data_IF_733206458765
#
_entry.id   IF_733206458765
#
_cell.length_a   1.000
_cell.length_b   1.000
_cell.length_c   1.000
_cell.angle_alpha   90.00
_cell.angle_beta   90.00
_cell.angle_gamma   90.00
#
_symmetry.space_group_name_H-M   'P 1'
#
loop_
_entity.id
_entity.type
_entity.pdbx_description
1 polymer ?
#
# COMPACT_ATOMS: atom_id res chain seq x y z
N UNK A 1 23.55 8.23 -1.68
CA UNK A 1 21.83 7.77 -1.66
C UNK A 1 20.88 7.54 -0.45
N UNK A 2 20.48 9.04 0.62
CA UNK A 2 20.40 8.78 1.95
C UNK A 2 18.43 8.21 1.44
N UNK A 3 18.05 7.68 2.67
CA UNK A 3 16.23 7.32 2.37
C UNK A 3 15.51 8.85 2.26
N UNK A 4 16.47 9.87 2.71
CA UNK A 4 15.22 10.85 2.50
C UNK A 4 15.51 11.18 0.82
N UNK A 5 16.64 11.29 0.28
CA UNK A 5 16.70 11.61 -1.30
C UNK A 5 16.18 10.51 -1.81
N UNK A 6 15.94 9.14 -1.70
CA UNK A 6 15.32 8.43 -2.42
C UNK A 6 13.86 8.34 -1.98
N UNK A 7 13.36 8.92 -1.12
CA UNK A 7 12.07 9.21 -1.13
C UNK A 7 11.59 10.10 -1.58
N UNK A 8 12.05 11.52 -1.71
CA UNK A 8 11.73 12.50 -2.79
C UNK A 8 11.78 11.83 -3.92
N UNK A 9 12.92 11.47 -4.94
CA UNK A 9 12.89 11.16 -6.10
C UNK A 9 11.61 9.66 -6.20
N UNK A 10 10.97 9.12 -5.25
CA UNK A 10 10.09 7.84 -5.13
C UNK A 10 8.86 9.04 -5.75
N UNK A 11 8.55 10.01 -4.68
CA UNK A 11 6.97 10.97 -4.80
C UNK A 11 7.41 11.70 -5.78
N UNK A 12 7.66 11.93 -7.02
CA UNK A 12 8.06 12.52 -7.90
C UNK A 12 7.60 11.71 -9.30
N UNK A 13 7.65 10.33 -8.91
CA UNK A 13 6.76 9.33 -9.95
C UNK A 13 5.94 9.79 -10.43
N UNK A 14 5.10 9.92 -9.47
CA UNK A 14 3.50 9.81 -9.33
C UNK A 14 3.03 10.80 -9.89
N UNK A 15 1.26 10.52 -10.13
CA UNK A 15 0.84 11.49 -10.62
C UNK A 15 0.46 12.99 -10.40
N UNK A 16 0.31 13.18 -9.04
CA UNK A 16 0.43 14.76 -8.97
C UNK A 16 0.29 14.53 -6.85
N UNK A 17 1.19 15.95 -6.28
CA UNK A 17 0.60 16.05 -4.78
C UNK A 17 -0.87 15.05 -4.62
N UNK A 18 -1.70 15.58 -5.27
CA UNK A 18 -3.34 15.27 -4.71
C UNK A 18 -3.57 13.68 -4.24
N UNK A 19 -2.62 13.25 -5.73
CA UNK A 19 -3.03 11.75 -6.06
C UNK A 19 -1.99 11.40 -4.59
N UNK A 20 -0.73 11.50 -4.65
CA UNK A 20 -0.08 10.80 -3.31
C UNK A 20 -0.28 10.92 -2.13
N UNK A 21 -0.74 12.04 -1.49
CA UNK A 21 -1.24 12.48 -0.40
C UNK A 21 -2.91 11.23 -0.19
N UNK A 22 -3.92 10.91 -1.21
CA UNK A 22 -4.82 10.25 -1.15
C UNK A 22 -4.40 8.91 -0.90
N UNK A 23 -3.71 8.44 -1.66
CA UNK A 23 -2.50 7.29 -1.74
C UNK A 23 -2.21 6.42 -0.23
N UNK A 24 -1.53 7.86 0.55
CA UNK A 24 -1.26 7.72 1.98
C UNK A 24 -2.32 7.78 2.37
N UNK A 25 -3.36 8.41 2.31
CA UNK A 25 -4.42 8.74 3.70
C UNK A 25 -5.34 7.30 3.77
N UNK A 26 -5.39 6.36 2.49
CA UNK A 26 -5.86 5.29 2.21
C UNK A 26 -4.99 4.32 2.87
N UNK A 27 -3.48 4.38 2.77
CA UNK A 27 -2.62 3.79 3.90
C UNK A 27 -2.89 3.70 5.33
N UNK A 28 -3.01 5.52 5.26
CA UNK A 28 -3.23 5.68 7.10
C UNK A 28 -4.44 4.88 7.29
N UNK A 29 -5.68 5.04 6.58
CA UNK A 29 -7.15 4.68 7.32
C UNK A 29 -6.91 2.88 7.66
N UNK A 30 -6.11 2.35 6.84
CA UNK A 30 -6.07 0.21 6.52
C UNK A 30 -4.94 0.63 7.73
N UNK A 31 -3.84 1.21 7.95
CA UNK A 31 -3.35 1.04 9.32
C UNK A 31 -3.81 1.27 10.54
N UNK A 32 -4.68 2.32 10.23
CA UNK A 32 -5.72 2.55 12.00
C UNK A 32 -6.58 1.39 12.05
N UNK A 33 -7.24 1.13 11.26
CA UNK A 33 -8.26 -0.10 10.96
C UNK A 33 -7.85 -1.35 11.40
N UNK A 34 -6.22 -1.65 10.79
CA UNK A 34 -5.95 -2.97 11.61
C UNK A 34 -4.91 -3.14 13.30
N UNK A 35 -5.20 -1.62 13.38
CA UNK A 35 -4.45 -1.25 14.58
C UNK A 35 -3.03 -1.61 14.88
N UNK A 36 -2.47 -1.26 13.31
CA UNK A 36 -0.75 -1.43 13.17
C UNK A 36 0.29 -0.39 13.55
N UNK A 37 0.97 -0.48 14.37
CA UNK A 37 1.83 0.64 14.29
C UNK A 37 3.21 0.46 13.64
N UNK A 38 4.55 1.42 13.51
CA UNK A 38 6.16 1.08 12.54
C UNK A 38 6.79 0.09 13.92
N UNK A 39 6.23 -0.57 14.68
CA UNK A 39 6.58 -1.01 15.18
C UNK A 39 6.06 -2.75 15.17
N UNK A 40 4.89 -3.01 14.68
CA UNK A 40 4.75 -3.71 14.85
C UNK A 40 5.39 -4.77 13.71
N UNK A 41 5.91 -6.18 13.66
CA UNK A 41 6.82 -7.03 13.00
C UNK A 41 6.02 -7.22 12.06
N UNK A 42 5.02 -7.53 11.63
CA UNK A 42 4.06 -7.86 10.57
C UNK A 42 3.82 -6.81 9.54
N UNK A 43 4.04 -5.51 9.77
CA UNK A 43 3.95 -4.23 8.84
C UNK A 43 5.68 -4.20 8.11
N UNK A 44 5.74 -4.23 7.06
CA UNK A 44 6.90 -3.57 6.23
C UNK A 44 6.31 -2.30 5.23
N UNK A 45 6.83 -1.30 5.61
CA UNK A 45 6.87 -0.45 4.46
C UNK A 45 8.22 0.10 3.62
N UNK A 46 8.36 -0.12 2.39
CA UNK A 46 9.47 -0.70 1.72
C UNK A 46 9.60 0.91 0.49
N UNK A 47 11.42 0.89 0.60
CA UNK A 47 11.24 2.24 -0.48
C UNK A 47 12.97 1.38 -1.28
N UNK A 48 12.02 1.16 -2.29
CA UNK A 48 12.93 -0.02 -2.91
C UNK A 48 13.73 0.84 -4.17
N UNK A 49 14.54 0.79 -4.93
CA UNK A 49 15.63 1.45 -5.65
C UNK A 49 14.77 2.09 -6.80
N UNK A 50 13.34 0.88 -7.23
CA UNK A 50 12.72 1.14 -8.29
C UNK A 50 11.57 2.49 -7.79
N UNK A 51 11.20 2.97 -6.95
CA UNK A 51 10.60 3.79 -6.18
C UNK A 51 8.71 3.72 -6.14
N UNK A 52 9.24 2.47 -6.10
CA UNK A 52 7.58 1.91 -6.26
C UNK A 52 7.32 1.98 -4.52
N UNK A 53 6.42 2.35 -3.53
CA UNK A 53 6.16 2.79 -2.33
C UNK A 53 5.26 1.38 -1.81
N UNK A 54 5.07 0.48 -1.82
CA UNK A 54 4.24 -0.81 -1.14
C UNK A 54 4.02 -1.01 0.38
N UNK A 55 2.93 -1.13 0.72
CA UNK A 55 2.86 -1.83 2.12
C UNK A 55 2.62 -3.38 1.62
N UNK A 56 3.05 -3.85 2.86
CA UNK A 56 3.21 -5.12 3.40
C UNK A 56 2.85 -5.71 3.73
N UNK A 57 2.09 -6.71 4.53
CA UNK A 57 1.76 -7.34 5.55
C UNK A 57 1.97 -8.65 5.17
N UNK A 58 3.19 -9.39 6.42
CA UNK A 58 3.53 -10.69 6.34
C UNK A 58 4.24 -10.64 5.17
N UNK A 59 4.03 -12.27 4.22
CA UNK A 59 5.08 -11.83 2.76
C UNK A 59 4.19 -11.60 1.48
N UNK A 60 2.96 -10.52 2.05
CA UNK A 60 2.40 -10.00 0.79
C UNK A 60 2.29 -8.36 0.41
N UNK A 61 1.78 -8.20 -0.53
CA UNK A 61 1.76 -6.45 -0.98
C UNK A 61 0.03 -6.52 -0.66
N UNK A 62 0.25 -5.53 0.43
CA UNK A 62 -1.55 -4.99 0.49
C UNK A 62 -1.35 -3.89 -0.30
N UNK A 63 -0.91 -3.12 -0.29
CA UNK A 63 -1.10 -2.00 -1.36
C UNK A 63 0.34 -1.67 -2.32
N UNK A 64 -0.02 -1.05 -3.40
CA UNK A 64 1.21 -0.61 -4.23
C UNK A 64 1.01 0.09 -5.04
N UNK A 65 1.00 1.82 -4.77
CA UNK A 65 0.67 2.74 -5.31
C UNK A 65 1.39 2.42 -7.31
N UNK A 66 0.41 2.45 -8.29
CA UNK A 66 1.60 2.76 -9.49
C UNK A 66 1.39 4.22 -9.74
N UNK A 67 2.45 4.34 -11.31
CA UNK A 67 2.44 5.62 -11.61
C UNK A 67 1.86 6.06 -12.38
N UNK A 68 1.38 5.08 -12.97
CA UNK A 68 -0.41 5.48 -14.22
C UNK A 68 -1.43 5.82 -13.67
N UNK A 69 -1.39 5.82 -12.16
CA UNK A 69 -2.63 6.22 -11.48
C UNK A 69 -3.08 5.25 -10.85
N UNK A 70 -3.14 3.81 -10.68
CA UNK A 70 -3.45 2.91 -10.28
C UNK A 70 -3.39 2.56 -8.91
N UNK A 71 -3.73 1.91 -7.99
CA UNK A 71 -3.48 0.93 -7.05
C UNK A 71 -3.34 -0.23 -6.98
N UNK A 72 -2.41 -1.39 -6.42
CA UNK A 72 -2.38 -2.54 -6.61
C UNK A 72 -3.03 -2.90 -5.17
N UNK A 73 -3.99 -4.15 -5.53
CA UNK A 73 -4.37 -3.99 -3.88
C UNK A 73 -4.86 -5.69 -3.66
N UNK A 74 -4.10 -6.39 -2.82
CA UNK A 74 -4.93 -7.68 -2.83
C UNK A 74 -6.36 -7.73 -2.19
N UNK A 75 -7.13 -8.72 -2.71
CA UNK A 75 -8.46 -9.11 -2.46
C UNK A 75 -8.71 -10.77 -2.44
N UNK A 76 -9.80 -11.56 -1.39
CA UNK A 76 -9.90 -12.93 -1.96
C UNK A 76 -9.61 -13.48 -2.94
N UNK A 77 -9.38 -14.64 -3.10
CA UNK A 77 -9.27 -15.25 -4.43
C UNK A 77 -10.93 -15.31 -5.18
N UNK A 78 -11.85 -15.35 -4.30
CA UNK A 78 -13.10 -15.13 -4.93
C UNK A 78 -13.79 -14.16 -5.28
N UNK A 79 -12.64 -12.78 -4.67
CA UNK A 79 -13.60 -11.61 -5.29
C UNK A 79 -13.41 -11.41 -6.67
N UNK A 80 -15.09 -10.30 -7.18
CA UNK A 80 -15.78 -10.62 -8.38
C UNK A 80 -14.46 -9.30 -9.47
N UNK A 81 -13.73 -9.49 -9.55
CA UNK A 81 -13.16 -8.18 -10.65
C UNK A 81 -13.45 -7.85 -11.14
N UNK A 82 -14.64 -8.39 -11.83
CA UNK A 82 -15.35 -7.85 -13.08
C UNK A 82 -16.69 -6.85 -12.67
N UNK A 83 -16.86 -6.93 -11.27
CA UNK A 83 -17.58 -6.04 -10.80
C UNK A 83 -17.37 -4.44 -10.56
N UNK A 84 -15.73 -3.95 -11.00
CA UNK A 84 -15.13 -3.29 -10.13
C UNK A 84 -14.53 -2.46 -11.13
N UNK A 85 -13.65 -1.05 -11.57
CA UNK A 85 -12.73 -0.84 -12.86
C UNK A 85 -12.02 -0.74 -11.94
N UNK A 86 -11.43 -1.98 -12.69
CA UNK A 86 -9.98 -2.58 -12.75
C UNK A 86 -9.32 -3.69 -13.09
N UNK A 87 -8.30 -4.41 -12.84
CA UNK A 87 -7.98 -5.60 -13.68
C UNK A 87 -7.02 -6.23 -12.76
N UNK A 88 -7.12 -8.10 -13.14
CA UNK A 88 -6.33 -8.83 -12.05
C UNK A 88 -5.23 -8.96 -12.63
N UNK A 89 -3.78 -8.83 -12.01
CA UNK A 89 -2.50 -8.76 -12.33
C UNK A 89 -1.89 -10.24 -12.00
N UNK A 90 -2.05 -10.55 -10.66
CA UNK A 90 -1.48 -11.86 -10.19
C UNK A 90 -2.18 -12.32 -9.36
N UNK A 91 -1.65 -13.81 -8.98
CA UNK A 91 -2.04 -14.29 -7.97
C UNK A 91 -1.07 -14.64 -6.94
N UNK A 92 -1.33 -14.51 -5.13
CA UNK A 92 -0.35 -15.30 -4.24
C UNK A 92 -1.06 -16.41 -4.14
N UNK A 93 0.49 -17.11 -3.91
CA UNK A 93 -0.08 -18.44 -3.66
C UNK A 93 0.70 -19.24 -2.26
N UNK A 94 -0.17 -19.80 -1.23
CA UNK A 94 0.51 -20.35 -0.60
C UNK A 94 0.53 -22.03 -0.40
N UNK A 95 1.91 -22.84 -0.34
CA UNK A 95 2.27 -24.17 -1.17
C UNK A 95 1.63 -24.77 -2.21
N UNK A 96 1.98 -23.83 -3.28
CA UNK A 96 1.26 -24.23 -4.76
C UNK A 96 -0.27 -23.91 -5.08
N UNK A 97 -1.24 -23.49 -4.05
CA UNK A 97 -2.69 -22.96 -4.01
C UNK A 97 -2.60 -21.82 -4.49
N UNK A 98 -3.33 -20.94 -5.21
CA UNK A 98 -3.55 -19.43 -5.56
C UNK A 98 -4.45 -19.41 -4.40
N UNK A 99 -4.86 -18.49 -3.47
CA UNK A 99 -5.74 -18.20 -2.09
C UNK A 99 -5.82 -16.47 -2.25
N UNK A 100 -5.38 -15.98 -2.70
CA UNK A 100 -5.78 -14.34 -3.29
C UNK A 100 -5.06 -13.87 -4.47
N UNK A 101 -5.99 -13.06 -4.65
CA UNK A 101 -5.76 -11.88 -6.31
C UNK A 101 -5.21 -10.63 -5.86
N UNK A 102 -4.09 -10.46 -6.70
CA UNK A 102 -3.36 -9.12 -6.69
C UNK A 102 -4.61 -8.02 -7.70
N UNK A 103 -4.57 -7.02 -7.60
CA UNK A 103 -5.86 -6.02 -8.54
C UNK A 103 -5.39 -5.06 -8.70
N UNK A 104 -5.49 -4.23 -9.76
CA UNK A 104 -5.06 -2.88 -9.51
C UNK A 104 -5.91 -2.19 -10.07
N UNK A 105 -6.64 -1.10 -9.56
CA UNK A 105 -7.60 -0.36 -9.66
C UNK A 105 -7.24 1.16 -9.76
N UNK A 106 -8.23 1.75 -10.53
CA UNK A 106 -7.94 3.52 -10.83
C UNK A 106 -8.12 3.79 -9.50
N UNK A 107 -7.16 5.08 -9.00
CA UNK A 107 -7.38 5.81 -8.08
C UNK A 107 -7.70 7.16 -8.37
N UNK A 108 -9.02 7.88 -8.81
CA UNK A 108 -9.33 8.98 -9.48
C UNK A 108 -9.25 10.19 -8.13
N UNK A 109 -8.74 11.63 -8.27
CA UNK A 109 -8.28 12.60 -7.14
C UNK A 109 -9.35 13.10 -6.71
N UNK A 110 -10.37 13.00 -7.09
CA UNK A 110 -11.67 13.67 -6.59
C UNK A 110 -13.20 12.51 -6.22
N UNK A 111 -12.55 11.10 -6.69
CA UNK A 111 -13.43 10.66 -6.09
C UNK A 111 -12.81 9.14 -4.52
N UNK A 112 -13.91 8.79 -3.48
CA UNK A 112 -13.32 8.07 -2.63
C UNK A 112 -12.66 7.06 -3.50
N UNK A 113 -11.82 6.25 -3.02
CA UNK A 113 -11.34 4.64 -2.91
C UNK A 113 -12.79 3.74 -3.17
N UNK A 114 -12.57 2.73 -4.06
CA UNK A 114 -13.90 1.81 -4.00
C UNK A 114 -13.30 0.94 -2.78
N UNK A 115 -15.13 1.54 -2.08
CA UNK A 115 -15.01 0.73 -0.54
C UNK A 115 -15.00 -0.60 -1.09
N UNK A 116 -15.66 -1.26 -1.75
CA UNK A 116 -15.69 -2.38 -2.00
C UNK A 116 -14.50 -3.53 -1.96
N UNK A 117 -13.77 -2.92 -2.82
CA UNK A 117 -12.20 -2.95 -2.84
C UNK A 117 -11.63 -2.91 -1.69
N UNK A 118 -11.58 -2.00 -0.98
CA UNK A 118 -11.16 -1.77 0.27
C UNK A 118 -11.62 -2.88 1.78
N UNK A 119 -12.81 -3.15 1.37
CA UNK A 119 -13.29 -4.11 2.00
C UNK A 119 -12.77 -5.58 2.12
N UNK A 120 -12.82 -5.76 0.87
CA UNK A 120 -11.70 -6.98 0.49
C UNK A 120 -10.48 -7.35 0.90
N UNK A 121 -9.68 -6.02 0.61
CA UNK A 121 -8.49 -5.78 0.96
C UNK A 121 -8.05 -6.05 2.19
N UNK A 122 -9.15 -5.25 3.39
CA UNK A 122 -9.03 -5.24 5.02
C UNK A 122 -9.26 -6.94 5.27
N UNK A 123 -10.57 -7.36 4.86
CA UNK A 123 -10.42 -8.85 5.18
C UNK A 123 -9.43 -9.76 4.98
N UNK A 124 -8.38 -9.58 3.86
CA UNK A 124 -7.20 -9.91 3.75
C UNK A 124 -6.09 -9.99 4.37
N UNK A 125 -5.75 -8.67 4.70
CA UNK A 125 -5.16 -8.18 5.65
C UNK A 125 -5.59 -9.01 7.08
N UNK A 126 -6.81 -8.92 7.69
CA UNK A 126 -7.01 -9.47 8.95
C UNK A 126 -6.66 -11.09 8.71
N UNK A 127 -6.71 -12.21 7.43
CA UNK A 127 -6.36 -13.36 7.27
C UNK A 127 -4.91 -13.16 7.78
N UNK A 128 -3.89 -12.37 6.63
CA UNK A 128 -2.74 -12.10 6.95
C UNK A 128 -2.05 -12.09 8.53
N UNK A 129 -3.27 -11.36 9.10
CA UNK A 129 -2.60 -10.90 10.39
C UNK A 129 -2.79 -12.10 11.84
N UNK A 130 -4.08 -13.25 11.29
CA UNK A 130 -3.93 -14.23 11.90
C UNK A 130 -3.23 -15.45 12.44
N UNK A 131 -2.54 -15.46 10.91
CA UNK A 131 -1.41 -16.28 10.34
C UNK A 131 -0.18 -16.12 10.77
N UNK A 132 0.41 -14.49 10.34
CA UNK A 132 1.80 -14.20 9.96
C UNK A 132 2.28 -13.60 11.42
N UNK A 133 3.61 -13.97 12.17
CA UNK A 133 4.15 -13.59 13.22
C UNK A 133 4.87 -12.67 13.02
N UNK A 134 5.80 -12.31 11.66
CA UNK A 134 6.74 -11.46 10.83
C UNK A 134 6.67 -11.13 9.50
N UNK A 135 6.66 -9.88 9.07
CA UNK A 135 7.04 -9.70 7.52
C UNK A 135 8.27 -10.03 6.93
N UNK A 136 8.26 -10.77 6.29
CA UNK A 136 9.54 -11.21 5.62
C UNK A 136 10.08 -10.50 4.77
N UNK A 137 9.47 -9.10 4.52
CA UNK A 137 10.30 -7.59 3.81
C UNK A 137 10.64 -7.19 5.13
N UNK A 138 10.15 -7.45 6.28
CA UNK A 138 10.70 -6.68 7.54
C UNK A 138 11.77 -5.73 7.76
N UNK A 139 12.70 -6.73 6.98
CA UNK A 139 14.37 -6.29 6.95
C UNK A 139 14.70 -4.85 6.43
N UNK A 140 13.56 -4.82 5.23
CA UNK A 140 13.89 -3.44 4.70
C UNK A 140 12.76 -2.39 5.07
N UNK A 141 11.69 -2.65 5.84
CA UNK A 141 11.23 -1.39 7.00
C UNK A 141 12.12 -0.19 6.85
N UNK A 142 10.82 0.98 6.57
CA UNK A 142 11.43 2.40 6.49
C UNK A 142 10.70 3.23 7.58
N UNK A 143 10.85 3.41 8.92
CA UNK A 143 10.29 3.83 9.69
C UNK A 143 9.55 5.31 9.68
N UNK A 144 10.48 6.27 8.51
CA UNK A 144 10.08 7.47 8.15
C UNK A 144 8.74 7.44 7.23
N UNK A 145 8.44 6.78 6.65
CA UNK A 145 7.52 6.03 5.81
C UNK A 145 6.09 6.25 6.61
N UNK A 146 6.64 5.43 7.95
CA UNK A 146 5.14 5.59 8.98
C UNK A 146 4.72 6.67 9.16
N UNK A 147 5.97 7.81 9.65
CA UNK A 147 5.65 9.13 10.15
C UNK A 147 4.93 9.80 9.09
N UNK A 148 5.39 9.68 7.79
CA UNK A 148 4.69 10.32 6.62
C UNK A 148 3.77 9.89 5.98
N UNK A 149 3.27 8.58 6.72
CA UNK A 149 1.66 8.14 6.35
C UNK A 149 0.98 8.62 7.39
N UNK A 150 1.34 8.78 8.68
CA UNK A 150 0.81 8.82 9.74
C UNK A 150 0.55 10.31 10.05
N UNK A 151 0.97 10.95 9.85
CA UNK A 151 1.26 12.59 10.61
C UNK A 151 0.90 13.17 9.04
N UNK A 152 -0.49 13.92 8.89
CA UNK A 152 -0.55 14.95 7.46
C UNK A 152 0.22 16.07 7.40
N UNK A 153 0.76 16.66 8.74
CA UNK A 153 2.18 17.78 8.95
C UNK A 153 3.10 17.29 8.23
N UNK A 154 3.72 16.47 8.51
CA UNK A 154 5.00 15.81 8.34
C UNK A 154 5.11 15.72 6.70
N UNK A 155 3.62 15.19 6.34
CA UNK A 155 3.53 14.80 4.90
C UNK A 155 3.73 16.03 4.34
N UNK A 156 2.98 16.97 4.36
CA UNK A 156 2.63 18.28 3.95
C UNK A 156 4.07 19.58 3.70
N UNK A 157 4.91 19.27 4.78
CA UNK A 157 6.33 19.48 5.11
C UNK A 157 6.93 19.23 3.67
N UNK A 158 6.85 17.66 3.78
CA UNK A 158 7.85 17.13 3.27
C UNK A 158 7.28 17.53 1.67
N UNK A 159 6.08 17.06 1.05
CA UNK A 159 5.68 17.62 -0.32
C UNK A 159 5.56 19.18 -0.93
N UNK A 160 5.94 19.91 0.52
CA UNK A 160 5.66 21.85 -0.07
C UNK A 160 7.11 21.68 -0.94
N UNK A 161 8.48 21.05 -0.67
CA UNK A 161 9.96 21.39 -1.07
C UNK A 161 9.94 20.03 -2.13
N UNK A 162 8.72 18.97 -2.83
CA UNK A 162 8.59 18.78 -3.57
C UNK A 162 7.67 19.26 -4.82
N UNK A 163 6.68 19.68 -4.75
CA UNK A 163 5.62 20.48 -5.51
C UNK A 163 5.89 22.04 -5.39
#
# INVERSE_FOLDING_TARGET
MSNYELLIKSLLQFPSEKWLSRYFDLVKKLLTDLDIDSNDPRLALTLPKNGILPVNLGQRYVFRPGNDGYVGCIVPIDFDTESVDGFEVFFFSTKGINDAKFIDIPMFENQPFCEYVYNACLEECHKILQHCKKSGFRKHHVSILYDFIMEPSVRSELLRDIF
#
